data_IF_214857383016
#
_entry.id   IF_214857383016
#
_cell.length_a   1.000
_cell.length_b   1.000
_cell.length_c   1.000
_cell.angle_alpha   90.00
_cell.angle_beta   90.00
_cell.angle_gamma   90.00
#
_symmetry.space_group_name_H-M   'P 1'
#
loop_
_entity.id
_entity.type
_entity.pdbx_description
1 polymer ?
#
# COMPACT_ATOMS: atom_id res chain seq x y z
N UNK A 1 -6.44 14.98 13.58
CA UNK A 1 -5.03 14.05 13.92
C UNK A 1 -4.77 13.57 12.86
N UNK A 2 -4.17 14.10 11.51
CA UNK A 2 -3.82 13.37 10.13
C UNK A 2 -2.85 11.88 10.55
N UNK A 3 -3.88 10.21 10.80
CA UNK A 3 -2.62 9.48 10.54
C UNK A 3 -2.39 8.85 9.65
N UNK A 4 -0.56 9.22 9.19
CA UNK A 4 0.37 9.11 8.84
C UNK A 4 0.74 7.72 9.04
N UNK A 5 0.64 6.28 8.35
CA UNK A 5 1.31 5.54 8.62
C UNK A 5 2.27 5.33 7.60
N UNK A 6 3.49 5.40 7.79
CA UNK A 6 4.69 4.78 6.88
C UNK A 6 5.05 3.13 7.38
N UNK A 7 5.50 2.37 6.22
CA UNK A 7 6.41 1.26 6.69
C UNK A 7 7.21 1.14 5.68
N UNK A 8 8.56 0.42 6.16
CA UNK A 8 9.29 -0.10 4.83
C UNK A 8 9.67 -1.95 4.78
N UNK A 9 9.85 -2.09 3.71
CA UNK A 9 9.19 -3.32 3.35
C UNK A 9 11.00 -3.54 2.31
N UNK A 10 11.96 -4.90 2.66
CA UNK A 10 12.45 -5.00 1.18
C UNK A 10 11.21 -6.39 0.21
N UNK A 11 11.66 -6.16 -0.68
CA UNK A 11 10.68 -6.87 -2.18
C UNK A 11 11.95 -7.30 -3.01
N UNK A 12 11.13 -8.26 -3.51
CA UNK A 12 11.91 -8.79 -4.73
C UNK A 12 11.01 -8.85 -5.94
N UNK A 13 11.66 -8.87 -7.08
CA UNK A 13 11.31 -8.63 -8.44
C UNK A 13 10.50 -10.16 -9.00
N UNK A 14 9.28 -9.56 -8.63
CA UNK A 14 7.90 -10.57 -8.89
C UNK A 14 7.36 -10.90 -8.06
N UNK A 15 7.82 -10.11 -6.49
CA UNK A 15 6.71 -10.15 -5.37
C UNK A 15 5.50 -9.14 -5.63
N UNK A 16 4.11 -10.13 -4.96
CA UNK A 16 3.20 -8.80 -5.07
C UNK A 16 2.44 -8.56 -3.73
N UNK A 17 2.53 -7.51 -3.92
CA UNK A 17 1.58 -6.41 -2.27
C UNK A 17 0.52 -6.41 -2.51
N UNK A 18 -0.45 -6.94 -1.77
CA UNK A 18 -1.81 -6.90 -1.59
C UNK A 18 -2.51 -6.25 -0.76
N UNK A 19 -3.35 -5.38 -1.14
CA UNK A 19 -4.00 -4.10 -0.45
C UNK A 19 -5.44 -4.75 0.30
N UNK A 20 -5.31 -5.22 1.44
CA UNK A 20 -6.93 -5.61 1.53
C UNK A 20 -7.45 -4.06 2.79
N UNK A 21 -8.66 -3.70 2.79
CA UNK A 21 -9.10 -2.82 3.11
C UNK A 21 -10.99 -3.29 3.68
N UNK A 22 -10.69 -2.97 5.07
CA UNK A 22 -12.08 -3.19 5.74
C UNK A 22 -12.86 -2.41 6.27
N UNK A 23 -13.67 -1.10 5.91
CA UNK A 23 -13.89 0.32 6.39
C UNK A 23 -15.58 0.84 5.92
N UNK A 24 -15.84 1.73 6.51
CA UNK A 24 -17.54 2.28 6.64
C UNK A 24 -17.29 3.27 6.16
N UNK A 25 -16.65 3.97 5.87
CA UNK A 25 -16.46 5.72 5.77
C UNK A 25 -15.09 5.95 5.40
N UNK A 26 -15.14 7.07 4.27
CA UNK A 26 -13.82 7.94 4.71
C UNK A 26 -12.91 8.17 3.47
N UNK A 27 -12.17 8.61 3.23
CA UNK A 27 -10.70 8.80 1.88
C UNK A 27 -9.47 7.90 2.45
N UNK A 28 -9.05 7.07 1.53
CA UNK A 28 -8.15 6.17 1.83
C UNK A 28 -6.92 6.45 0.95
N UNK A 29 -5.70 7.13 0.90
CA UNK A 29 -4.88 7.14 -0.24
C UNK A 29 -3.36 6.26 0.28
N UNK A 30 -3.34 5.67 -0.33
CA UNK A 30 -2.02 4.49 -0.53
C UNK A 30 -0.95 5.36 -1.70
N UNK A 31 0.08 5.24 -0.69
CA UNK A 31 1.57 5.11 -2.10
C UNK A 31 2.77 4.08 -1.72
N UNK A 32 3.16 3.68 -2.97
CA UNK A 32 3.62 2.77 -2.77
C UNK A 32 5.52 3.06 -3.82
N UNK A 33 6.41 2.93 -3.37
CA UNK A 33 7.45 3.64 -4.05
C UNK A 33 9.11 2.99 -3.40
N UNK A 34 10.13 2.85 -3.54
CA UNK A 34 10.87 2.64 -3.72
C UNK A 34 11.71 3.98 -2.57
N UNK A 35 12.65 3.43 -1.76
CA UNK A 35 13.33 4.00 -0.62
C UNK A 35 14.54 5.21 -1.47
N UNK A 36 14.41 6.17 -1.24
CA UNK A 36 15.40 7.08 -1.87
C UNK A 36 14.45 7.60 -2.83
N UNK A 37 13.49 7.47 -3.79
CA UNK A 37 12.76 8.04 -5.34
C UNK A 37 11.34 8.04 -4.74
N UNK A 38 11.10 8.70 -5.84
CA UNK A 38 10.00 8.94 -6.20
C UNK A 38 8.85 7.88 -6.10
N UNK A 39 7.16 8.12 -5.36
CA UNK A 39 6.59 7.43 -5.28
C UNK A 39 5.86 6.68 -6.51
N UNK A 40 5.91 5.34 -7.15
CA UNK A 40 5.47 4.84 -8.35
C UNK A 40 3.99 4.76 -8.42
N UNK A 41 3.41 4.09 -7.41
CA UNK A 41 2.16 4.28 -7.44
C UNK A 41 1.41 4.46 -6.24
N UNK A 42 -0.03 5.62 -6.97
CA UNK A 42 -0.53 5.76 -5.67
C UNK A 42 -1.90 5.59 -5.92
N UNK A 43 -3.17 4.68 -5.33
CA UNK A 43 -4.63 4.52 -5.32
C UNK A 43 -5.27 5.49 -3.63
N UNK A 44 -6.71 5.71 -4.64
CA UNK A 44 -7.22 6.79 -3.57
C UNK A 44 -8.89 5.76 -3.72
N UNK A 45 -9.38 5.69 -2.59
CA UNK A 45 -10.48 4.71 -2.47
C UNK A 45 -11.59 5.67 -2.02
N UNK A 46 -12.45 6.31 -2.52
CA UNK A 46 -13.45 7.21 -1.81
C UNK A 46 -15.10 5.82 -1.75
N UNK A 47 -15.38 5.79 -0.72
CA UNK A 47 -17.05 5.52 -0.38
C UNK A 47 -16.69 4.30 -1.03
N UNK A 48 -16.34 3.73 -1.82
CA UNK A 48 -15.85 2.05 -2.12
C UNK A 48 -14.70 1.48 -2.16
N UNK A 49 -14.81 0.84 -1.13
CA UNK A 49 -13.47 -0.08 -0.58
C UNK A 49 -13.21 -1.40 -1.58
N UNK A 50 -12.37 -0.87 -2.68
CA UNK A 50 -11.20 -1.99 -3.20
C UNK A 50 -10.23 -2.70 -2.74
N UNK A 51 -10.00 -3.66 -3.18
CA UNK A 51 -8.97 -4.34 -3.35
C UNK A 51 -8.23 -4.28 -4.20
N UNK A 52 -6.59 -4.27 -4.27
CA UNK A 52 -5.56 -4.00 -5.17
C UNK A 52 -4.14 -4.82 -4.90
N UNK A 53 -3.51 -4.93 -5.90
CA UNK A 53 -2.57 -5.62 -6.36
C UNK A 53 -1.54 -4.66 -6.87
N UNK A 54 -0.12 -4.76 -6.52
CA UNK A 54 1.02 -4.01 -7.12
C UNK A 54 1.94 -5.26 -7.32
N UNK A 55 2.78 -4.99 -7.92
CA UNK A 55 3.27 -6.25 -8.68
C UNK A 55 5.15 -5.30 -8.55
N UNK A 56 6.14 -5.94 -8.08
CA UNK A 56 7.70 -5.85 -7.94
C UNK A 56 8.02 -5.52 -8.88
N UNK A 57 8.76 -5.15 -9.83
CA UNK A 57 9.41 -5.56 -11.05
C UNK A 57 10.73 -5.45 -10.63
N UNK A 58 11.47 -4.41 -9.50
CA UNK A 58 12.42 -4.33 -9.28
C UNK A 58 12.94 -4.88 -7.60
N UNK A 59 14.42 -5.93 -7.81
CA UNK A 59 14.05 -5.76 -5.80
C UNK A 59 14.98 -5.01 -5.05
N UNK A 60 14.17 -4.56 -4.07
CA UNK A 60 14.84 -2.86 -3.22
C UNK A 60 13.89 -3.39 -1.88
N UNK A 61 14.45 -2.18 -1.79
CA UNK A 61 13.75 -1.67 -0.53
C UNK A 61 12.44 -0.31 -0.83
N UNK A 62 11.54 -0.64 0.19
CA UNK A 62 10.48 0.08 -0.81
C UNK A 62 9.32 0.40 0.59
N UNK A 63 9.20 1.60 0.64
CA UNK A 63 8.40 2.37 1.47
C UNK A 63 6.96 2.22 0.64
N UNK A 64 6.18 1.86 1.87
CA UNK A 64 4.65 1.75 1.39
C UNK A 64 4.16 2.73 2.98
N UNK A 65 3.02 4.46 2.32
CA UNK A 65 2.69 4.93 2.68
C UNK A 65 1.26 5.22 3.34
N UNK A 66 0.96 4.88 3.73
CA UNK A 66 -0.98 5.01 4.26
C UNK A 66 -1.41 6.38 5.19
N UNK A 67 -2.48 6.89 4.16
CA UNK A 67 -3.11 8.34 4.56
C UNK A 67 -4.98 7.96 4.96
N UNK A 68 -5.43 8.06 6.01
CA UNK A 68 -6.80 8.47 5.98
C UNK A 68 -7.47 9.53 5.98
N UNK A 69 -8.44 9.84 5.53
CA UNK A 69 -9.05 11.24 6.14
C UNK A 69 -10.87 11.27 6.55
N UNK A 70 -10.96 11.02 7.43
CA UNK A 70 -12.02 10.59 8.15
C UNK A 70 -12.38 9.69 7.71
N UNK A 71 -11.52 8.52 7.46
CA UNK A 71 -10.99 6.65 7.35
C UNK A 71 -11.63 6.59 8.45
N UNK A 72 -12.09 5.04 8.68
CA UNK A 72 -12.57 4.55 9.74
C UNK A 72 -12.77 3.06 9.53
N UNK A 73 -11.40 2.24 9.88
CA UNK A 73 -11.19 0.54 9.35
C UNK A 73 -10.06 0.06 9.79
N UNK A 74 -9.92 -1.02 8.62
CA UNK A 74 -8.47 -1.73 9.09
C UNK A 74 -8.18 -1.83 7.55
N UNK A 75 -6.71 -1.60 7.54
CA UNK A 75 -5.74 -2.09 6.31
C UNK A 75 -4.76 -2.57 6.57
N UNK A 76 -4.88 -4.30 5.79
CA UNK A 76 -4.26 -5.42 5.80
C UNK A 76 -3.34 -5.58 4.29
N UNK A 77 -1.60 -4.96 4.66
CA UNK A 77 -1.03 -5.57 3.52
C UNK A 77 0.04 -6.65 3.68
N UNK A 78 -0.72 -7.02 3.11
CA UNK A 78 -0.07 -9.04 2.49
C UNK A 78 1.07 -8.93 1.03
N UNK A 79 2.19 -9.50 1.50
CA UNK A 79 2.88 -9.70 0.33
C UNK A 79 2.87 -11.10 -0.21
N UNK A 80 3.21 -12.23 -0.93
CA UNK A 80 3.61 -13.09 -1.97
C UNK A 80 4.63 -12.83 -2.57
N UNK A 81 5.41 -13.34 -1.73
CA UNK A 81 6.86 -13.57 -2.15
C UNK A 81 6.87 -14.56 -3.28
N UNK A 82 6.95 -15.14 -4.63
CA UNK A 82 6.77 -16.22 -4.90
C UNK A 82 8.72 -16.49 -4.83
N UNK A 83 8.70 -17.56 -4.55
CA UNK A 83 9.71 -18.34 -4.20
C UNK A 83 9.84 -18.95 -5.89
N UNK A 84 11.19 -18.85 -6.70
CA UNK A 84 11.71 -19.36 -7.75
C UNK A 84 12.43 -20.30 -7.10
#
# INVERSE_FOLDING_TARGET
MKLRKVKEYEFKSGDIISVNHEGESGELYISIGQLGEDMVFYENTYDEFGEFEVGIQETGSYQIKCFGKRASGRIEINYISLKL
#
